data_IF_167217289946
#
_entry.id   IF_167217289946
#
_cell.length_a   1.000
_cell.length_b   1.000
_cell.length_c   1.000
_cell.angle_alpha   90.00
_cell.angle_beta   90.00
_cell.angle_gamma   90.00
#
_symmetry.space_group_name_H-M   'P 1'
#
loop_
_entity.id
_entity.type
_entity.pdbx_description
1 polymer ?
#
# COMPACT_ATOMS: atom_id res chain seq x y z
N UNK A 1 -6.58 -2.15 13.40
CA UNK A 1 -6.21 -1.06 12.60
C UNK A 1 -5.68 -1.25 11.13
N UNK A 2 -4.92 -1.85 10.38
CA UNK A 2 -5.03 -2.50 9.15
C UNK A 2 -6.33 -2.56 8.69
N UNK A 3 -7.22 -3.15 9.07
CA UNK A 3 -8.91 -3.31 8.12
C UNK A 3 -9.13 -2.00 7.99
N UNK A 4 -9.19 -0.69 8.96
CA UNK A 4 -9.74 0.24 8.52
C UNK A 4 -8.90 1.61 7.70
N UNK A 5 -7.60 0.72 7.37
CA UNK A 5 -6.85 2.04 6.53
C UNK A 5 -7.10 1.11 5.36
N UNK A 6 -7.45 -0.46 5.13
CA UNK A 6 -8.30 -0.78 4.01
C UNK A 6 -9.76 -0.41 3.39
N UNK A 7 -10.05 -0.19 4.73
CA UNK A 7 -11.89 0.42 4.49
C UNK A 7 -11.94 1.88 4.00
N UNK A 8 -10.41 2.51 4.62
CA UNK A 8 -10.33 3.76 3.86
C UNK A 8 -10.07 4.58 2.71
N UNK A 9 -9.38 3.14 2.59
CA UNK A 9 -8.74 3.41 1.13
C UNK A 9 -9.86 3.59 -0.15
N UNK A 10 -10.51 2.12 0.28
CA UNK A 10 -11.80 1.89 -0.46
C UNK A 10 -12.76 3.11 0.01
N UNK A 11 -13.16 3.79 0.58
CA UNK A 11 -13.96 4.78 0.87
C UNK A 11 -13.48 6.12 0.20
N UNK A 12 -12.19 6.30 -0.18
CA UNK A 12 -11.45 7.55 -0.70
C UNK A 12 -11.89 7.47 -1.98
N UNK A 13 -11.56 6.16 -2.57
CA UNK A 13 -11.46 6.01 -3.96
C UNK A 13 -13.19 5.72 -4.57
N UNK A 14 -13.87 5.02 -3.70
CA UNK A 14 -15.41 5.20 -4.39
C UNK A 14 -15.85 7.06 -3.97
N UNK A 15 -15.34 7.22 -3.26
CA UNK A 15 -15.77 9.14 -3.51
C UNK A 15 -15.11 9.70 -4.40
N UNK A 16 -13.88 9.35 -4.71
CA UNK A 16 -13.08 10.23 -5.94
C UNK A 16 -13.65 9.55 -7.27
N UNK A 17 -13.93 7.93 -7.59
CA UNK A 17 -14.99 7.98 -8.79
C UNK A 17 -16.20 8.41 -8.77
N UNK A 18 -16.91 8.44 -8.06
CA UNK A 18 -18.37 8.74 -7.68
C UNK A 18 -18.29 10.09 -7.98
N UNK A 19 -16.96 11.44 -7.57
CA UNK A 19 -17.11 12.55 -7.57
C UNK A 19 -17.41 13.33 -9.17
N UNK A 20 -17.43 14.39 -9.09
CA UNK A 20 -17.72 15.06 -10.81
C UNK A 20 -16.84 14.77 -11.36
N UNK A 21 -15.31 14.57 -11.14
CA UNK A 21 -14.60 14.56 -12.14
C UNK A 21 -14.39 12.79 -12.47
N UNK A 22 -14.65 12.16 -11.97
CA UNK A 22 -15.23 10.63 -12.09
C UNK A 22 -13.99 9.93 -12.19
N UNK A 23 -12.92 10.27 -11.37
CA UNK A 23 -11.62 9.67 -10.88
C UNK A 23 -11.20 8.30 -10.83
N UNK A 24 -10.84 7.81 -12.02
CA UNK A 24 -10.67 6.21 -11.76
C UNK A 24 -8.66 6.39 -11.66
N UNK A 25 -8.39 5.87 -10.53
CA UNK A 25 -6.99 6.00 -10.28
C UNK A 25 -6.60 4.60 -10.37
N UNK A 26 -6.99 3.16 -9.83
CA UNK A 26 -6.68 2.30 -9.52
C UNK A 26 -6.50 1.55 -11.07
N UNK A 27 -5.34 1.26 -11.33
CA UNK A 27 -5.01 0.40 -12.28
C UNK A 27 -5.28 -1.37 -12.24
N UNK A 28 -5.10 -1.84 -13.01
CA UNK A 28 -5.22 -3.54 -12.68
C UNK A 28 -4.43 -4.46 -11.56
N UNK A 29 -3.04 -3.53 -12.09
CA UNK A 29 -2.05 -3.63 -10.79
C UNK A 29 -2.45 -3.72 -9.49
N UNK A 30 -2.96 -2.46 -9.23
CA UNK A 30 -3.92 -2.28 -8.10
C UNK A 30 -4.55 -3.20 -7.28
N UNK A 31 -5.23 -3.68 -8.40
CA UNK A 31 -5.80 -5.15 -8.14
C UNK A 31 -5.57 -5.91 -7.21
N UNK A 32 -4.83 -6.62 -8.27
CA UNK A 32 -4.02 -7.83 -7.92
C UNK A 32 -3.05 -7.82 -6.82
N UNK A 33 -2.26 -6.79 -6.32
CA UNK A 33 -1.82 -6.36 -4.93
C UNK A 33 -3.28 -6.61 -3.64
N UNK A 34 -4.17 -6.07 -3.77
CA UNK A 34 -5.15 -6.21 -3.13
C UNK A 34 -5.77 -7.29 -2.99
N UNK A 35 -5.62 -8.18 -4.16
CA UNK A 35 -5.99 -9.52 -4.06
C UNK A 35 -4.98 -10.44 -3.22
N UNK A 36 -3.71 -10.09 -3.75
CA UNK A 36 -2.62 -10.64 -3.47
C UNK A 36 -2.48 -10.35 -1.61
N UNK A 37 -2.82 -9.10 -0.96
CA UNK A 37 -3.15 -9.19 0.17
C UNK A 37 -3.92 -9.94 1.06
N UNK A 38 -5.22 -9.87 0.48
CA UNK A 38 -6.00 -10.78 1.17
C UNK A 38 -6.13 -12.19 1.05
N UNK A 39 -5.18 -12.45 0.15
CA UNK A 39 -5.00 -13.87 -0.13
C UNK A 39 -3.89 -14.10 1.22
N UNK A 40 -2.61 -13.39 1.28
CA UNK A 40 -1.60 -13.59 2.37
C UNK A 40 -2.54 -13.51 3.55
N UNK A 41 -3.82 -12.13 4.02
CA UNK A 41 -3.97 -12.99 5.21
C UNK A 41 -4.62 -14.08 5.35
N UNK A 42 -5.65 -14.30 4.41
CA UNK A 42 -6.28 -15.79 4.46
C UNK A 42 -5.40 -16.83 4.81
N UNK A 43 -3.98 -16.80 4.40
CA UNK A 43 -3.23 -17.63 4.74
C UNK A 43 -2.46 -17.68 5.78
N UNK A 44 -2.70 -16.50 6.94
CA UNK A 44 -1.66 -16.18 8.13
C UNK A 44 -0.94 -15.24 8.28
N UNK A 45 -0.73 -14.67 7.12
CA UNK A 45 0.61 -13.55 6.57
C UNK A 45 -0.26 -12.30 6.80
N UNK A 46 -0.36 -11.40 8.49
CA UNK A 46 -0.69 -10.29 8.77
C UNK A 46 -0.46 -9.39 8.39
N UNK A 47 -1.18 -8.29 6.97
CA UNK A 47 -1.21 -7.57 6.13
C UNK A 47 -1.78 -7.02 5.68
N UNK A 48 -1.86 -5.53 5.41
CA UNK A 48 -3.02 -4.97 5.13
C UNK A 48 -2.63 -4.03 4.01
N UNK A 49 -3.63 -3.48 2.65
CA UNK A 49 -3.52 -2.58 1.82
C UNK A 49 -4.00 -1.23 2.27
N UNK A 50 -2.89 -0.03 1.97
CA UNK A 50 -3.59 1.74 1.80
C UNK A 50 -3.06 1.80 0.45
N UNK A 51 -3.70 2.88 -0.48
CA UNK A 51 -3.59 3.50 -1.45
C UNK A 51 -4.49 5.16 -1.27
N UNK A 52 -3.73 6.13 -1.39
CA UNK A 52 -3.52 7.88 -1.85
C UNK A 52 -4.32 7.56 -3.05
N UNK A 53 -4.43 9.29 -3.43
CA UNK A 53 -4.74 9.46 -5.02
C UNK A 53 -3.73 8.99 -6.05
N UNK A 54 -2.20 8.06 -5.75
CA UNK A 54 -1.50 8.13 -6.43
C UNK A 54 -1.39 6.44 -7.04
N UNK A 55 -0.81 5.94 -8.13
CA UNK A 55 -0.80 4.55 -8.44
C UNK A 55 -0.21 3.83 -7.27
N UNK A 56 0.85 4.18 -6.44
CA UNK A 56 1.57 2.95 -5.44
C UNK A 56 0.51 2.60 -4.53
N UNK A 57 0.65 1.37 -4.10
CA UNK A 57 0.06 0.68 -3.16
C UNK A 57 1.34 0.66 -2.29
N UNK A 58 0.46 1.28 -1.10
CA UNK A 58 1.42 0.46 0.94
C UNK A 58 0.90 -0.68 0.82
N UNK A 59 1.94 -1.97 1.19
CA UNK A 59 1.44 -2.93 1.92
C UNK A 59 1.66 -3.41 3.47
N UNK A 60 0.58 -2.76 4.49
CA UNK A 60 1.51 -2.53 6.14
C UNK A 60 1.73 -4.07 6.28
N UNK A 61 2.39 -4.28 7.03
CA UNK A 61 2.90 -5.91 7.47
C UNK A 61 3.40 -5.86 8.72
N UNK A 62 4.03 -6.87 9.52
CA UNK A 62 4.77 -7.08 10.75
C UNK A 62 5.88 -7.07 10.28
N UNK A 63 7.03 -6.21 10.87
CA UNK A 63 8.57 -6.75 10.21
C UNK A 63 9.33 -8.14 9.71
N UNK A 64 8.25 -8.95 10.70
CA UNK A 64 8.89 -10.31 10.39
C UNK A 64 8.20 -11.08 9.03
N UNK A 65 7.15 -10.25 8.98
CA UNK A 65 6.75 -10.57 7.50
C UNK A 65 6.68 -9.66 6.62
N UNK A 66 7.84 -8.74 6.62
CA UNK A 66 7.86 -8.29 5.40
C UNK A 66 8.65 -8.63 4.03
N UNK A 67 9.72 -9.67 4.38
CA UNK A 67 9.95 -10.23 3.33
C UNK A 67 9.20 -10.87 2.23
N UNK A 68 8.03 -12.23 3.09
CA UNK A 68 7.52 -12.63 2.31
C UNK A 68 6.51 -11.97 1.80
N UNK A 69 6.28 -10.63 2.17
CA UNK A 69 4.95 -9.58 1.38
C UNK A 69 5.66 -8.81 0.20
N UNK A 70 6.71 -8.91 0.35
CA UNK A 70 7.85 -7.68 -0.63
C UNK A 70 7.99 -9.20 -1.77
N UNK A 71 8.23 -10.27 -1.55
CA UNK A 71 8.14 -11.33 -2.37
C UNK A 71 7.14 -11.55 -3.43
N UNK A 72 5.72 -11.90 -2.71
CA UNK A 72 4.68 -12.00 -3.24
C UNK A 72 4.49 -10.62 -4.19
N UNK A 73 4.54 -9.75 -3.56
CA UNK A 73 3.69 -8.78 -4.41
C UNK A 73 4.96 -8.68 -5.34
N UNK A 74 6.12 -8.73 -5.75
CA UNK A 74 7.35 -8.35 -6.50
C UNK A 74 7.35 -9.37 -7.89
N UNK A 75 6.37 -10.66 -7.19
CA UNK A 75 6.17 -11.81 -8.14
C UNK A 75 5.32 -11.30 -9.15
N UNK A 76 4.24 -10.30 -8.37
CA UNK A 76 3.24 -9.45 -9.77
C UNK A 76 3.90 -8.89 -10.85
N UNK A 77 5.39 -8.41 -10.55
CA UNK A 77 6.41 -8.08 -12.19
C UNK A 77 6.22 -6.53 -11.04
N UNK A 78 6.20 -6.16 -10.07
CA UNK A 78 6.30 -4.39 -9.31
C UNK A 78 7.58 -4.56 -8.93
N UNK A 79 8.05 -3.06 -9.26
CA UNK A 79 8.87 -2.50 -8.65
C UNK A 79 8.14 -2.23 -7.17
N UNK A 80 9.05 -2.84 -5.85
CA UNK A 80 8.58 -3.26 -4.69
C UNK A 80 9.57 -3.31 -4.15
N UNK A 81 9.57 -1.64 -3.16
CA UNK A 81 11.08 -1.50 -1.56
C UNK A 81 10.44 -1.75 -0.58
N UNK A 82 11.82 -1.82 0.06
CA UNK A 82 10.46 -2.50 1.69
C UNK A 82 10.51 -0.76 2.50
N UNK A 83 9.83 -0.54 3.31
CA UNK A 83 10.16 0.73 4.43
C UNK A 83 9.82 0.35 5.60
N UNK A 84 10.49 1.36 6.50
CA UNK A 84 10.10 1.18 8.10
C UNK A 84 9.46 2.32 8.37
N UNK A 85 8.64 2.03 9.45
CA UNK A 85 8.50 3.17 10.56
C UNK A 85 9.67 4.62 10.51
N UNK A 86 9.33 5.72 10.52
CA UNK A 86 10.18 6.86 9.98
C UNK A 86 10.38 7.59 10.80
N UNK A 87 11.26 8.15 11.60
CA UNK A 87 11.70 9.25 12.72
C UNK A 87 11.11 10.31 12.42
N UNK A 88 10.99 10.98 13.43
CA UNK A 88 11.06 12.87 13.04
C UNK A 88 11.94 13.26 12.01
N UNK A 89 11.52 14.34 12.01
CA UNK A 89 12.41 15.14 10.99
C UNK A 89 13.30 15.75 12.20
N UNK A 90 14.37 15.99 11.14
CA UNK A 90 15.51 16.63 12.18
C UNK A 90 16.65 17.76 11.20
N UNK A 91 17.16 18.88 11.41
CA UNK A 91 18.22 19.20 10.98
C UNK A 91 19.59 18.49 10.26
N UNK A 92 20.11 18.95 9.47
CA UNK A 92 21.01 18.31 8.45
C UNK A 92 22.32 19.43 8.21
N UNK A 93 23.44 19.45 8.55
CA UNK A 93 24.10 20.11 8.25
C UNK A 93 24.63 20.45 6.89
N UNK A 94 24.39 19.37 6.41
CA UNK A 94 24.94 19.09 4.40
C UNK A 94 23.41 19.20 4.15
N UNK A 95 23.24 20.47 3.18
CA UNK A 95 22.64 20.83 1.93
C UNK A 95 22.37 19.47 1.04
N UNK A 96 21.16 19.13 1.26
CA UNK A 96 20.32 17.83 0.52
C UNK A 96 20.33 17.65 -1.16
N UNK A 97 20.51 18.78 -1.40
CA UNK A 97 20.81 19.02 -2.88
C UNK A 97 21.22 20.06 -4.14
#
# INVERSE_FOLDING_TARGET
MGLLAERDTLALHATTMTGPNGLIHWQPETLMVFQTVRYLRANGVECYFSVDTGATVYVNCRPADAETVRTEIAALGMETALAEVGGPAHLVDDHLF
#
